data_IF_399149250593
#
_entry.id   IF_399149250593
#
_cell.length_a   1.000
_cell.length_b   1.000
_cell.length_c   1.000
_cell.angle_alpha   90.00
_cell.angle_beta   90.00
_cell.angle_gamma   90.00
#
_symmetry.space_group_name_H-M   'P 1'
#
loop_
_entity.id
_entity.type
_entity.pdbx_description
1 polymer ?
#
# COMPACT_ATOMS: atom_id res chain seq x y z
N UNK A 1 13.32 0.46 -11.95
CA UNK A 1 11.53 0.04 -11.37
C UNK A 1 12.06 -0.48 -9.84
N UNK A 2 12.20 0.08 -8.33
CA UNK A 2 12.34 -0.81 -7.66
C UNK A 2 10.70 -1.29 -7.36
N UNK A 3 10.53 -2.45 -7.07
CA UNK A 3 9.37 -3.12 -7.01
C UNK A 3 8.84 -2.30 -5.34
N UNK A 4 7.57 -2.04 -5.69
CA UNK A 4 6.82 -1.72 -4.10
C UNK A 4 6.84 -2.76 -3.01
N UNK A 5 6.66 -3.73 -3.71
CA UNK A 5 6.38 -4.85 -2.40
C UNK A 5 8.06 -5.27 -2.20
N UNK A 6 7.55 -5.08 -1.22
CA UNK A 6 9.17 -6.35 -0.22
C UNK A 6 9.34 -7.66 -0.59
N UNK A 7 9.88 -8.76 -0.02
CA UNK A 7 10.02 -9.90 0.10
C UNK A 7 9.71 -10.05 1.67
N UNK A 8 8.93 -11.58 2.05
CA UNK A 8 9.07 -12.19 2.99
C UNK A 8 9.58 -11.90 4.15
N UNK A 9 11.15 -11.80 3.86
CA UNK A 9 12.23 -11.87 4.61
C UNK A 9 12.15 -10.24 4.97
N UNK A 10 12.59 -9.56 4.08
CA UNK A 10 12.39 -8.08 4.21
C UNK A 10 11.71 -7.32 4.88
N UNK A 11 10.15 -7.60 5.46
CA UNK A 11 8.89 -7.10 5.75
C UNK A 11 9.01 -7.87 6.83
N UNK A 12 9.87 -8.79 7.39
CA UNK A 12 9.91 -9.10 8.34
C UNK A 12 10.90 -9.13 9.45
N UNK A 13 12.53 -8.65 8.38
CA UNK A 13 13.10 -8.04 9.43
C UNK A 13 12.91 -6.31 9.47
N UNK A 14 12.12 -6.29 8.68
CA UNK A 14 11.01 -4.47 9.04
C UNK A 14 10.88 -4.33 9.94
N UNK A 15 10.21 -5.25 10.87
CA UNK A 15 8.91 -5.21 11.86
C UNK A 15 7.57 -4.94 11.20
N UNK A 16 7.74 -5.21 10.28
CA UNK A 16 6.41 -3.91 9.47
C UNK A 16 4.93 -4.98 9.97
N UNK A 17 4.05 -4.78 10.44
CA UNK A 17 2.73 -5.09 11.09
C UNK A 17 1.82 -5.95 9.72
N UNK A 18 1.09 -6.72 10.01
CA UNK A 18 0.51 -7.66 9.05
C UNK A 18 -0.37 -6.17 8.12
N UNK A 19 -1.43 -5.22 8.87
CA UNK A 19 -1.53 -4.60 8.17
C UNK A 19 -1.16 -3.70 7.21
N UNK A 20 0.04 -3.36 7.23
CA UNK A 20 0.63 -2.62 6.06
C UNK A 20 2.00 -3.87 5.36
N UNK A 21 2.01 -5.16 5.30
CA UNK A 21 2.17 -5.91 4.29
C UNK A 21 1.54 -5.78 3.08
N UNK A 22 1.69 -4.79 2.35
CA UNK A 22 0.67 -4.63 1.29
C UNK A 22 1.43 -4.34 -0.03
N UNK A 23 1.10 -4.20 -1.29
CA UNK A 23 1.89 -4.28 -2.90
C UNK A 23 2.18 -2.66 -2.25
N UNK A 24 2.55 -1.94 -1.48
CA UNK A 24 3.41 -0.87 -1.18
C UNK A 24 3.59 -0.89 0.01
N UNK A 25 4.34 -1.93 0.53
CA UNK A 25 5.05 -2.22 1.84
C UNK A 25 6.90 -2.01 1.23
N UNK A 26 7.50 -2.30 0.62
CA UNK A 26 8.63 -1.53 0.04
C UNK A 26 8.96 -0.41 0.76
N UNK A 27 8.34 0.69 0.47
CA UNK A 27 8.17 1.91 0.69
C UNK A 27 8.01 2.33 1.73
N UNK A 28 7.22 1.77 2.40
CA UNK A 28 7.16 1.79 4.11
C UNK A 28 8.55 1.90 5.27
N UNK A 29 9.25 0.87 4.60
CA UNK A 29 10.71 1.16 5.54
C UNK A 29 11.80 2.14 4.96
N UNK A 30 11.86 2.54 3.68
CA UNK A 30 12.36 4.30 3.99
C UNK A 30 11.82 5.00 4.93
N UNK A 31 10.41 4.91 4.95
CA UNK A 31 9.80 5.81 5.64
C UNK A 31 10.16 5.75 6.71
N UNK A 32 9.78 4.53 7.33
CA UNK A 32 9.98 4.41 8.64
C UNK A 32 11.66 4.77 9.37
N UNK A 33 12.56 4.58 8.03
CA UNK A 33 13.99 4.12 8.96
C UNK A 33 14.08 6.16 8.98
N UNK A 34 13.42 7.06 7.75
CA UNK A 34 13.68 8.42 7.71
C UNK A 34 12.81 8.99 9.00
N UNK A 35 11.52 8.53 9.61
CA UNK A 35 11.08 9.17 10.93
C UNK A 35 11.70 8.98 11.90
N UNK A 36 12.59 7.69 12.06
CA UNK A 36 12.97 7.01 13.56
C UNK A 36 14.31 8.12 13.52
N UNK A 37 14.90 8.62 12.21
CA UNK A 37 16.41 9.43 11.70
C UNK A 37 15.53 11.24 12.49
N UNK A 38 14.26 11.30 12.03
CA UNK A 38 14.03 12.37 12.12
C UNK A 38 13.49 12.44 13.10
N UNK A 39 13.15 11.98 14.30
CA UNK A 39 12.28 12.18 15.19
C UNK A 39 10.63 12.38 15.63
N UNK A 40 10.42 11.45 13.77
CA UNK A 40 9.18 11.80 14.31
C UNK A 40 8.41 13.25 13.80
N UNK A 41 9.46 14.30 13.35
CA UNK A 41 8.87 15.51 13.00
C UNK A 41 8.25 15.48 11.29
N UNK A 42 7.55 16.43 11.87
CA UNK A 42 6.28 16.56 10.63
C UNK A 42 6.67 17.26 9.43
N UNK A 43 7.29 17.98 9.18
CA UNK A 43 8.49 18.31 8.16
C UNK A 43 8.97 17.23 7.53
N UNK A 44 9.63 16.75 8.22
CA UNK A 44 11.07 15.75 7.50
C UNK A 44 10.48 14.53 7.01
N UNK A 45 10.70 13.82 6.00
CA UNK A 45 10.59 12.83 5.09
C UNK A 45 9.46 13.03 4.22
N UNK A 46 8.96 14.33 4.27
CA UNK A 46 7.78 14.16 3.11
C UNK A 46 7.70 13.41 2.06
N UNK A 47 8.46 13.71 1.25
CA UNK A 47 9.19 12.50 0.07
C UNK A 47 8.67 11.38 0.29
N UNK A 48 9.21 10.89 1.37
CA UNK A 48 8.94 9.32 1.30
C UNK A 48 7.26 8.96 1.24
N UNK A 49 6.93 9.75 2.85
CA UNK A 49 5.46 9.88 2.72
C UNK A 49 4.62 10.19 1.78
N UNK A 50 5.10 10.97 0.91
CA UNK A 50 4.10 11.06 -0.87
C UNK A 50 4.17 10.00 -1.97
N UNK A 51 5.20 9.38 -1.45
CA UNK A 51 5.11 8.40 -2.14
C UNK A 51 4.63 7.12 -1.70
N UNK A 52 4.71 6.45 -0.62
CA UNK A 52 3.82 5.99 0.24
C UNK A 52 2.34 6.19 -0.40
N UNK A 53 2.26 7.15 0.18
CA UNK A 53 0.61 7.97 0.05
C UNK A 53 0.30 7.67 -1.38
N UNK A 54 0.89 7.70 -2.22
CA UNK A 54 0.78 7.64 -3.76
C UNK A 54 0.56 6.07 -4.34
N UNK A 55 1.40 5.25 -3.83
CA UNK A 55 1.28 3.90 -3.75
C UNK A 55 0.11 3.55 -3.29
N UNK A 56 -0.23 3.57 -1.99
CA UNK A 56 -1.44 3.67 -1.52
C UNK A 56 -2.85 3.69 -2.06
N UNK A 57 -2.95 4.91 -2.64
CA UNK A 57 -4.01 5.72 -3.45
C UNK A 57 -4.24 4.97 -4.82
N UNK A 58 -3.04 4.72 -5.18
CA UNK A 58 -3.02 4.00 -7.34
C UNK A 58 -3.66 2.30 -6.65
N UNK A 59 -3.64 1.56 -5.41
CA UNK A 59 -3.87 0.42 -5.00
C UNK A 59 -5.04 0.29 -4.64
N UNK A 60 -5.66 1.48 -3.67
CA UNK A 60 -7.29 1.54 -3.65
C UNK A 60 -7.99 1.56 -5.25
N UNK A 61 -7.28 2.37 -5.71
CA UNK A 61 -8.22 2.80 -7.42
C UNK A 61 -8.11 1.31 -8.11
N UNK A 62 -7.25 1.01 -7.79
CA UNK A 62 -7.00 -0.64 -8.40
C UNK A 62 -8.28 -1.40 -8.09
N UNK A 63 -8.23 -1.20 -6.53
CA UNK A 63 -9.51 -2.32 -5.90
C UNK A 63 -10.84 -1.58 -6.13
N UNK A 64 -10.96 -0.33 -6.53
CA UNK A 64 -12.52 0.00 -6.28
C UNK A 64 -12.84 -0.12 -7.87
N UNK A 65 -11.65 -0.41 -8.58
CA UNK A 65 -12.10 -1.08 -10.51
C UNK A 65 -12.54 -2.69 -10.40
N UNK A 66 -11.72 -2.73 -9.74
CA UNK A 66 -12.24 -4.76 -9.18
C UNK A 66 -13.71 -4.25 -8.72
N UNK A 67 -13.84 -4.31 -7.82
CA UNK A 67 -15.29 -4.27 -7.02
C UNK A 67 -16.39 -3.65 -8.45
N UNK A 68 -16.21 -2.78 -8.75
CA UNK A 68 -17.32 -1.93 -10.18
C UNK A 68 -17.26 -3.27 -10.76
N UNK A 69 -16.15 -3.97 -11.44
CA UNK A 69 -16.27 -4.80 -12.77
C UNK A 69 -17.01 -6.00 -11.68
N UNK A 70 -16.97 -6.93 -10.41
CA UNK A 70 -17.87 -7.26 -9.98
C UNK A 70 -19.74 -7.02 -9.72
N UNK A 71 -19.79 -5.77 -9.23
CA UNK A 71 -21.00 -5.27 -9.04
C UNK A 71 -21.48 -5.65 -10.43
N UNK A 72 -20.85 -5.10 -11.63
CA UNK A 72 -21.56 -5.06 -12.84
C UNK A 72 -21.75 -6.58 -13.43
N UNK A 73 -20.93 -7.67 -13.37
CA UNK A 73 -21.35 -8.73 -13.27
C UNK A 73 -22.25 -9.48 -12.52
N UNK A 74 -22.25 -9.00 -11.09
CA UNK A 74 -23.44 -9.25 -10.60
C UNK A 74 -25.28 -8.99 -10.91
N UNK A 75 -25.05 -7.57 -11.68
CA UNK A 75 -25.93 -7.11 -11.62
C UNK A 75 -26.48 -7.35 -13.27
N UNK A 76 -25.53 -7.82 -13.97
CA UNK A 76 -25.98 -8.82 -15.37
C UNK A 76 -25.94 -10.47 -15.28
N UNK A 77 -26.05 -10.83 -14.30
CA UNK A 77 -26.31 -12.13 -14.04
C UNK A 77 -27.02 -12.17 -12.78
N UNK A 78 -28.13 -11.36 -13.03
CA UNK A 78 -29.33 -11.59 -12.44
C UNK A 78 -30.23 -12.83 -12.02
N UNK A 79 -30.63 -13.17 -10.87
CA UNK A 79 -31.47 -14.01 -10.67
C UNK A 79 -31.12 -15.90 -10.78
N UNK A 80 -30.44 -15.99 -10.60
CA UNK A 80 -30.05 -17.95 -10.80
C UNK A 80 -30.44 -18.48 -9.16
N UNK A 81 -31.36 -17.83 -9.00
CA UNK A 81 -32.34 -18.42 -7.61
C UNK A 81 -34.06 -18.36 -7.66
#
# INVERSE_FOLDING_TARGET
MASTIASQQEAAKARIPLAYRDQCSALLIPLNKCRRQGNYMQWNCEHERHEYEKCQYDDLMRRMRQLSKIRKERAAGGDDE
#
